data_IF_675302997635
#
_entry.id   IF_675302997635
#
_cell.length_a   1.000
_cell.length_b   1.000
_cell.length_c   1.000
_cell.angle_alpha   90.00
_cell.angle_beta   90.00
_cell.angle_gamma   90.00
#
_symmetry.space_group_name_H-M   'P 1'
#
loop_
_entity.id
_entity.type
_entity.pdbx_description
1 polymer ?
#
# COMPACT_ATOMS: atom_id res chain seq x y z
N UNK A 1 7.31 7.91 13.13
CA UNK A 1 7.45 6.92 12.20
C UNK A 1 5.94 5.97 12.12
N UNK A 2 5.87 6.22 10.14
CA UNK A 2 4.43 5.79 9.83
C UNK A 2 4.37 3.89 9.88
N UNK A 3 3.54 3.49 10.67
CA UNK A 3 3.61 1.87 10.30
C UNK A 3 2.03 1.57 9.11
N UNK A 4 2.12 0.92 8.25
CA UNK A 4 1.05 0.44 7.43
C UNK A 4 0.84 -0.94 7.46
N UNK A 5 -0.54 -1.77 7.49
CA UNK A 5 -0.95 -3.07 7.38
C UNK A 5 -1.94 -3.01 6.25
N UNK A 6 -1.96 -3.77 5.15
CA UNK A 6 -2.63 -3.90 3.66
C UNK A 6 -2.87 -5.24 4.18
N UNK A 7 -4.94 -5.16 4.07
CA UNK A 7 -5.29 -6.43 4.20
C UNK A 7 -6.60 -6.96 3.06
N UNK A 8 -6.70 -7.95 2.88
CA UNK A 8 -6.87 -8.43 1.53
C UNK A 8 -7.97 -9.26 1.74
N UNK A 9 -9.49 -8.61 1.16
CA UNK A 9 -10.58 -9.02 1.64
C UNK A 9 -11.08 -10.25 1.12
N UNK A 10 -12.02 -10.67 1.34
CA UNK A 10 -12.88 -12.14 0.57
C UNK A 10 -13.36 -11.71 -0.92
N UNK A 11 -13.51 -10.23 -1.19
CA UNK A 11 -13.80 -9.72 -2.38
C UNK A 11 -12.49 -9.16 -3.11
N UNK A 12 -11.77 -9.76 -2.59
CA UNK A 12 -10.40 -9.48 -3.52
C UNK A 12 -10.00 -7.89 -3.34
N UNK A 13 -10.13 -6.78 -2.36
CA UNK A 13 -10.02 -6.14 -2.37
C UNK A 13 -9.42 -5.37 -1.27
N UNK A 14 -8.11 -4.43 -1.22
CA UNK A 14 -7.47 -4.15 -0.36
C UNK A 14 -7.79 -2.74 0.69
N UNK A 15 -7.93 -3.49 1.82
CA UNK A 15 -8.59 -2.30 2.73
C UNK A 15 -6.74 -2.26 3.44
N UNK A 16 -6.69 -0.25 3.60
CA UNK A 16 -5.52 0.50 4.03
C UNK A 16 -5.81 0.45 5.38
N UNK A 17 -4.96 0.07 6.75
CA UNK A 17 -4.48 0.43 7.92
C UNK A 17 -3.28 1.24 8.03
N UNK A 18 -3.90 2.71 8.73
CA UNK A 18 -1.84 3.06 9.01
C UNK A 18 -2.25 3.90 10.01
N UNK A 19 -1.05 4.35 11.04
CA UNK A 19 -0.96 4.89 12.12
C UNK A 19 0.59 5.96 12.10
N UNK A 20 1.06 6.62 12.83
CA UNK A 20 2.04 7.22 13.39
C UNK A 20 1.85 6.36 14.75
N UNK A 21 3.70 5.92 14.76
CA UNK A 21 4.18 5.52 15.79
C UNK A 21 3.81 5.86 17.27
N UNK A 22 4.33 7.52 16.43
CA UNK A 22 5.17 8.38 17.81
C UNK A 22 3.61 9.04 18.53
N UNK A 23 2.69 8.57 18.16
CA UNK A 23 1.06 8.50 18.78
C UNK A 23 0.77 7.21 20.18
N UNK A 24 0.78 6.66 19.58
CA UNK A 24 0.61 5.45 20.45
C UNK A 24 1.59 4.03 20.32
N UNK A 25 1.17 3.58 21.72
CA UNK A 25 2.62 2.97 22.50
C UNK A 25 2.03 1.35 22.29
N UNK A 26 0.91 1.46 21.48
CA UNK A 26 0.61 -0.20 21.43
C UNK A 26 1.50 -0.79 20.38
N UNK A 27 1.79 -1.63 20.34
CA UNK A 27 3.10 -3.01 19.43
C UNK A 27 2.52 -3.17 18.34
N UNK A 28 3.14 -3.17 17.33
CA UNK A 28 2.45 -3.25 15.62
C UNK A 28 1.76 -4.92 15.52
N UNK A 29 1.87 -5.61 16.69
CA UNK A 29 1.35 -7.00 16.24
C UNK A 29 -0.27 -6.73 17.12
N UNK A 30 0.09 -6.42 17.87
CA UNK A 30 -1.14 -6.01 18.82
C UNK A 30 -2.62 -5.18 17.86
N UNK A 31 -1.72 -4.10 18.01
CA UNK A 31 -2.58 -3.32 16.43
C UNK A 31 -3.17 -3.98 15.22
N UNK A 32 -2.32 -4.87 14.72
CA UNK A 32 -2.89 -5.59 13.67
C UNK A 32 -3.79 -6.60 13.95
N UNK A 33 -3.69 -7.59 14.89
CA UNK A 33 -4.92 -7.91 15.71
C UNK A 33 -6.18 -7.13 16.05
N UNK A 34 -6.00 -5.27 16.33
CA UNK A 34 -7.08 -5.39 16.47
C UNK A 34 -8.30 -5.01 15.08
N UNK A 35 -7.23 -4.35 13.98
CA UNK A 35 -7.43 -4.49 13.00
C UNK A 35 -8.26 -5.34 12.49
N UNK A 36 -7.88 -6.53 12.42
CA UNK A 36 -8.33 -8.14 12.41
C UNK A 36 -9.66 -8.11 12.68
N UNK A 37 -9.96 -8.03 14.10
CA UNK A 37 -11.13 -7.91 14.67
C UNK A 37 -12.10 -6.82 14.38
N UNK A 38 -11.83 -5.73 13.83
CA UNK A 38 -12.64 -4.29 13.34
C UNK A 38 -13.74 -4.89 12.41
N UNK A 39 -15.13 -4.52 12.31
CA UNK A 39 -15.91 -4.50 11.52
C UNK A 39 -15.90 -3.33 10.63
N UNK A 40 -15.33 -3.46 9.52
CA UNK A 40 -14.99 -2.32 8.55
C UNK A 40 -16.22 -1.72 7.63
N UNK A 41 -16.87 -0.82 8.11
CA UNK A 41 -17.83 0.21 7.37
C UNK A 41 -17.41 0.94 6.35
N UNK A 42 -15.89 1.00 5.78
CA UNK A 42 -15.30 1.43 4.65
C UNK A 42 -14.63 0.68 3.79
N UNK A 43 -14.71 1.14 2.27
CA UNK A 43 -14.05 0.22 1.57
C UNK A 43 -13.12 0.57 0.84
N UNK A 44 -12.84 -0.29 0.11
CA UNK A 44 -11.06 -0.02 -0.85
C UNK A 44 -10.86 1.36 -1.39
N UNK A 45 -11.51 2.08 -1.91
CA UNK A 45 -11.67 3.11 -2.23
C UNK A 45 -11.16 4.06 -1.34
N UNK A 46 -12.42 4.43 -0.16
CA UNK A 46 -12.12 5.36 0.97
C UNK A 46 -11.26 5.07 1.89
N UNK A 47 -10.59 3.50 1.72
CA UNK A 47 -9.36 3.51 2.79
C UNK A 47 -7.80 4.21 2.16
N UNK A 48 -7.93 4.16 0.93
CA UNK A 48 -6.99 3.96 0.03
C UNK A 48 -6.82 5.80 0.11
N UNK A 49 -7.76 6.78 -0.57
CA UNK A 49 -7.99 7.73 -0.28
C UNK A 49 -7.17 8.59 0.87
N UNK A 50 -7.72 7.74 2.20
CA UNK A 50 -7.59 8.46 3.48
C UNK A 50 -5.91 7.63 3.53
N UNK A 51 -5.47 6.79 2.66
CA UNK A 51 -4.28 6.99 3.07
C UNK A 51 -3.12 7.72 1.89
N UNK A 52 -3.48 8.22 0.79
CA UNK A 52 -3.21 9.15 0.29
C UNK A 52 -2.75 10.84 0.72
N UNK A 53 -3.99 10.79 1.32
CA UNK A 53 -4.22 11.76 2.93
C UNK A 53 -2.74 11.90 3.66
N UNK A 54 -3.23 10.96 4.44
CA UNK A 54 -2.06 10.47 5.42
C UNK A 54 -1.02 10.48 4.81
N UNK A 55 -0.25 10.44 3.78
CA UNK A 55 0.83 10.86 3.44
C UNK A 55 1.50 11.98 2.64
N UNK A 56 0.44 12.78 2.21
CA UNK A 56 0.57 14.11 1.64
C UNK A 56 0.63 13.97 0.31
N UNK A 57 0.39 12.94 0.19
CA UNK A 57 0.41 12.29 -2.31
C UNK A 57 -0.44 13.20 -2.53
N UNK A 58 0.16 14.05 -3.71
CA UNK A 58 -0.97 14.34 -4.82
C UNK A 58 -0.25 14.76 -5.80
N UNK A 59 0.59 14.14 -6.33
CA UNK A 59 0.59 14.00 -7.83
C UNK A 59 0.62 12.56 -8.33
N UNK A 60 0.03 12.26 -9.51
CA UNK A 60 -0.14 11.18 -10.09
C UNK A 60 0.46 11.12 -11.48
N UNK A 61 1.18 9.66 -11.55
CA UNK A 61 1.65 9.11 -13.07
C UNK A 61 1.28 7.99 -13.33
N UNK A 62 0.58 7.26 -14.62
CA UNK A 62 0.25 6.57 -15.08
C UNK A 62 0.79 5.75 -16.14
N UNK A 63 0.93 4.48 -16.14
CA UNK A 63 1.73 4.45 -17.15
C UNK A 63 0.83 3.14 -17.67
N UNK A 64 0.59 2.58 -19.00
CA UNK A 64 0.43 1.45 -19.47
C UNK A 64 0.97 0.68 -20.58
N UNK A 65 1.23 -0.65 -20.22
CA UNK A 65 2.27 -1.45 -20.89
C UNK A 65 1.36 -2.81 -21.31
N UNK A 66 0.91 -3.02 -22.53
CA UNK A 66 -0.36 -4.06 -22.85
C UNK A 66 -1.03 -4.26 -22.06
N UNK A 67 -0.95 -5.38 -21.32
CA UNK A 67 -1.95 -6.04 -20.31
C UNK A 67 -1.69 -5.26 -18.97
N UNK A 68 -0.97 -4.56 -18.24
CA UNK A 68 -0.42 -3.79 -17.10
C UNK A 68 -0.63 -2.31 -17.27
N UNK A 69 -1.03 -1.89 -16.10
CA UNK A 69 -1.45 -0.79 -15.85
C UNK A 69 -0.70 -0.15 -14.46
N UNK A 70 0.01 0.31 -14.53
CA UNK A 70 1.12 1.06 -12.95
C UNK A 70 1.11 2.46 -12.85
N UNK A 71 0.39 2.74 -11.87
CA UNK A 71 0.03 4.32 -10.87
C UNK A 71 0.89 4.08 -10.10
N UNK A 72 1.62 5.45 -9.95
CA UNK A 72 2.51 5.90 -9.10
C UNK A 72 2.18 7.28 -8.23
N UNK A 73 1.47 7.23 -7.23
CA UNK A 73 1.30 8.53 -6.53
C UNK A 73 2.42 8.68 -5.70
N UNK A 74 3.14 10.13 -6.10
CA UNK A 74 4.40 10.90 -5.39
C UNK A 74 4.00 11.44 -4.54
N UNK A 75 4.34 11.39 -3.04
CA UNK A 75 4.30 12.69 -1.81
C UNK A 75 5.99 13.22 -1.59
N UNK A 76 6.07 14.21 -0.91
CA UNK A 76 7.27 14.50 -0.52
C UNK A 76 7.94 13.14 0.67
N UNK A 77 7.56 12.38 1.00
CA UNK A 77 7.60 11.32 2.45
C UNK A 77 8.12 9.61 1.72
N UNK A 78 7.02 9.86 0.58
CA UNK A 78 6.48 8.60 0.78
C UNK A 78 5.73 8.82 -1.03
N UNK A 79 6.12 7.55 -1.86
CA UNK A 79 5.60 7.17 -3.12
C UNK A 79 4.66 5.92 -2.72
N UNK A 80 3.43 5.66 -3.57
CA UNK A 80 2.29 4.30 -3.44
C UNK A 80 2.76 4.24 -5.22
N UNK A 81 2.77 2.72 -5.42
CA UNK A 81 2.73 1.67 -6.70
C UNK A 81 1.95 1.19 -6.56
N UNK A 82 0.90 1.05 -7.29
CA UNK A 82 -0.35 0.01 -7.80
C UNK A 82 0.15 -0.28 -8.90
N UNK A 83 0.12 -1.58 -9.11
CA UNK A 83 0.38 -2.71 -10.43
C UNK A 83 -1.24 -2.97 -10.75
N UNK A 84 -1.68 -3.03 -11.67
CA UNK A 84 -2.78 -3.64 -12.23
C UNK A 84 -2.45 -4.93 -13.13
N UNK A 85 -2.70 -6.04 -13.15
CA UNK A 85 -2.90 -6.78 -14.38
C UNK A 85 -3.89 -7.31 -14.79
N UNK A 86 -4.24 -6.93 -16.15
CA UNK A 86 -5.27 -7.30 -17.14
C UNK A 86 -4.93 -8.50 -17.26
N UNK A 87 -5.73 -9.90 -17.65
CA UNK A 87 -5.64 -11.21 -18.17
C UNK A 87 -4.83 -11.99 -17.79
N UNK A 88 -4.11 -11.46 -16.13
CA UNK A 88 -3.02 -12.40 -15.67
C UNK A 88 -3.44 -13.27 -14.48
N UNK A 89 -4.66 -13.19 -14.20
CA UNK A 89 -4.98 -13.94 -12.97
C UNK A 89 -4.01 -15.28 -12.58
N UNK A 90 -3.94 -15.01 -10.98
CA UNK A 90 -3.11 -15.69 -10.16
C UNK A 90 -1.51 -16.17 -10.76
N UNK A 91 -1.26 -15.48 -11.84
CA UNK A 91 0.12 -15.96 -12.17
C UNK A 91 1.20 -15.32 -11.67
N UNK A 92 0.86 -14.41 -10.37
CA UNK A 92 1.65 -13.41 -9.48
C UNK A 92 1.89 -13.79 -8.23
N UNK A 93 0.60 -14.45 -7.79
CA UNK A 93 0.00 -14.67 -6.43
C UNK A 93 0.99 -14.66 -5.23
N UNK A 94 2.02 -15.34 -5.25
CA UNK A 94 3.27 -16.26 -4.66
C UNK A 94 4.31 -14.84 -4.91
N UNK A 95 4.46 -13.62 -5.84
CA UNK A 95 5.67 -13.04 -5.80
C UNK A 95 5.88 -11.99 -4.33
N UNK A 96 6.79 -12.27 -3.89
CA UNK A 96 7.42 -11.48 -2.84
C UNK A 96 7.92 -10.35 -3.07
N UNK A 97 7.98 -9.26 -2.56
CA UNK A 97 8.93 -8.12 -2.70
C UNK A 97 9.59 -7.70 -1.53
N UNK A 98 10.83 -7.62 -1.79
CA UNK A 98 11.94 -7.05 -0.58
C UNK A 98 11.46 -5.69 0.20
N UNK A 99 10.27 -5.59 0.41
CA UNK A 99 9.82 -4.73 1.04
C UNK A 99 8.34 -5.02 1.93
N UNK A 100 8.74 -4.51 3.44
CA UNK A 100 7.43 -4.72 4.54
C UNK A 100 6.23 -4.74 3.91
N UNK A 101 5.83 -3.38 3.09
CA UNK A 101 4.64 -2.57 3.09
C UNK A 101 4.13 -3.02 1.57
N UNK A 102 3.86 -3.99 1.09
CA UNK A 102 3.37 -4.35 0.19
C UNK A 102 2.25 -5.56 0.11
N UNK A 103 1.05 -5.62 -0.69
CA UNK A 103 -0.03 -6.60 -1.01
C UNK A 103 0.33 -6.92 -1.80
N UNK A 104 -0.24 -8.39 -2.10
CA UNK A 104 -0.49 -8.90 -3.97
C UNK A 104 -1.64 -9.50 -3.46
N UNK A 105 -2.92 -9.31 -4.65
CA UNK A 105 -4.08 -9.86 -4.21
C UNK A 105 -4.13 -11.28 -5.41
N UNK A 106 -3.35 -10.74 -6.62
CA UNK A 106 -3.15 -11.35 -8.04
C UNK A 106 -3.69 -10.82 -9.10
N UNK A 107 -4.53 -9.88 -9.14
CA UNK A 107 -4.82 -8.91 -9.60
C UNK A 107 -4.02 -7.46 -9.77
N UNK A 108 -3.75 -6.99 -8.86
CA UNK A 108 -3.27 -5.30 -7.72
C UNK A 108 -2.63 -6.23 -7.42
N UNK A 109 -1.20 -5.65 -6.92
CA UNK A 109 0.14 -5.09 -6.18
C UNK A 109 -0.07 -3.68 -5.97
N UNK A 110 -0.21 -4.04 -4.36
CA UNK A 110 -0.09 -2.47 -3.91
C UNK A 110 1.78 -2.49 -2.73
N UNK A 111 2.44 -1.63 -3.41
CA UNK A 111 3.45 -1.23 -2.69
C UNK A 111 3.48 0.44 -2.15
N UNK A 112 4.29 0.53 -0.86
CA UNK A 112 3.79 1.84 -0.07
C UNK A 112 5.98 1.80 0.00
N UNK A 113 6.47 2.83 -0.52
CA UNK A 113 7.87 2.63 -0.64
C UNK A 113 8.17 4.71 0.19
N UNK A 114 8.90 4.08 1.24
CA UNK A 114 9.40 5.67 1.27
C UNK A 114 10.33 6.29 0.68
N UNK A 115 10.43 7.26 0.07
CA UNK A 115 11.04 8.09 -0.82
C UNK A 115 12.85 8.17 -0.27
N UNK A 116 13.86 7.56 -0.92
CA UNK A 116 15.29 7.82 -0.71
C UNK A 116 15.34 9.14 -0.56
N UNK A 117 16.39 9.38 0.25
CA UNK A 117 17.10 10.58 0.64
C UNK A 117 17.76 10.33 -0.70
N UNK A 118 18.28 11.68 -1.45
CA UNK A 118 19.03 11.73 -2.84
C UNK A 118 20.64 11.40 -2.52
N UNK A 119 20.62 11.39 -1.03
CA UNK A 119 21.85 11.63 -0.14
C UNK A 119 22.14 10.18 0.04
N UNK A 120 21.55 9.59 0.33
CA UNK A 120 22.19 7.96 0.63
C UNK A 120 22.21 6.95 -0.72
N UNK A 121 22.55 7.76 -1.54
CA UNK A 121 22.47 7.04 -3.10
C UNK A 121 24.19 6.95 -3.24
N UNK A 122 24.94 8.04 -2.91
CA UNK A 122 26.15 8.98 -3.51
C UNK A 122 26.84 8.38 -1.89
N UNK A 123 26.85 7.55 -1.16
CA UNK A 123 27.92 7.24 0.08
C UNK A 123 27.95 5.14 -0.96
#
# INVERSE_FOLDING_TARGET
MKEFYLKKTENNEVIFFFRNINKNSVPKKIWIEEMNKKILFYNSKTTFERLLNFLEVRNKIEHKLDDVEISIWIGKEYKIVKIKMSNQINKFENLEFSTSNYINTGEEIYIIKKNNNINERLK
#
